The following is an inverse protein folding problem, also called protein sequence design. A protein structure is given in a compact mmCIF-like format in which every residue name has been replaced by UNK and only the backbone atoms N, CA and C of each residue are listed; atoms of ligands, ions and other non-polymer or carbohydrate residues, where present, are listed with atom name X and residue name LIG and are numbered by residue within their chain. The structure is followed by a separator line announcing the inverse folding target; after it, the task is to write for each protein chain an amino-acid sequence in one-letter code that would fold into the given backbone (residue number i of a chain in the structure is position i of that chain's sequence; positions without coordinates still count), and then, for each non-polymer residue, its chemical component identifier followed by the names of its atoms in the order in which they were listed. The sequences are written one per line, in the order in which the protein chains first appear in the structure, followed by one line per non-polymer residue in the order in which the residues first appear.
data_IF_227889931525
#
_entry.id   IF_227889931525
#
_cell.length_a   1.000
_cell.length_b   1.000
_cell.length_c   1.000
_cell.angle_alpha   90.00
_cell.angle_beta   90.00
_cell.angle_gamma   90.00
#
_symmetry.space_group_name_H-M   'P 1'
#
loop_
_entity.id
_entity.type
_entity.pdbx_description
1 polymer ?
#
# COMPACT_ATOMS: atom_id res chain seq x y z
N UNK A 1 -29.79 5.02 -3.70
CA UNK A 1 -29.10 5.90 -4.32
C UNK A 1 -29.10 7.13 -3.53
N UNK A 2 -28.34 6.68 -2.37
CA UNK A 2 -27.97 8.06 -1.46
C UNK A 2 -26.23 8.23 -1.69
N UNK A 3 -26.11 9.26 -1.87
CA UNK A 3 -24.76 10.10 -2.05
C UNK A 3 -24.14 10.48 -0.85
N UNK A 4 -23.05 10.04 -0.10
CA UNK A 4 -23.26 10.63 1.20
C UNK A 4 -21.82 10.77 0.72
N UNK A 5 -21.39 12.81 1.04
CA UNK A 5 -19.71 13.16 0.72
C UNK A 5 -19.92 14.03 1.73
N UNK A 6 -19.05 14.19 3.10
CA UNK A 6 -18.62 14.90 3.85
C UNK A 6 -17.76 15.66 3.92
N UNK A 7 -17.32 16.72 3.68
CA UNK A 7 -15.71 17.16 3.47
C UNK A 7 -15.76 18.07 4.79
N UNK A 8 -14.12 17.62 4.88
CA UNK A 8 -13.25 18.02 6.14
C UNK A 8 -12.29 18.51 5.62
N UNK A 9 -12.21 20.17 6.02
CA UNK A 9 -10.78 21.20 5.47
C UNK A 9 -9.80 21.18 6.77
N UNK A 10 -8.79 20.42 6.07
CA UNK A 10 -7.43 20.88 7.34
C UNK A 10 -6.29 22.05 6.98
N UNK A 11 -5.87 23.18 7.60
CA UNK A 11 -4.87 23.75 7.06
C UNK A 11 -3.77 23.56 7.38
N UNK A 12 -2.52 23.62 6.78
CA UNK A 12 -1.44 23.33 6.68
C UNK A 12 -0.43 23.87 7.67
N UNK A 13 1.06 23.43 7.47
CA UNK A 13 2.19 23.76 7.62
C UNK A 13 3.38 23.37 6.58
N UNK A 14 4.36 23.97 5.87
CA UNK A 14 5.36 24.00 5.52
C UNK A 14 7.18 23.76 6.24
N UNK A 15 7.71 22.85 6.07
CA UNK A 15 8.80 23.31 5.96
C UNK A 15 10.18 22.72 5.12
N UNK A 16 11.07 22.99 4.30
CA UNK A 16 11.45 22.63 3.33
C UNK A 16 12.74 22.79 3.73
N UNK A 17 13.86 21.49 3.10
CA UNK A 17 15.24 21.25 3.02
C UNK A 17 15.59 20.83 1.51
N UNK A 18 16.42 21.57 1.11
CA UNK A 18 17.47 20.92 0.07
C UNK A 18 18.40 20.36 0.04
N UNK A 19 18.78 19.63 0.03
CA UNK A 19 20.21 18.57 -0.13
C UNK A 19 21.02 17.76 -1.42
N UNK A 20 22.24 18.01 -1.51
CA UNK A 20 22.97 18.14 -2.48
C UNK A 20 23.19 16.50 -2.65
N UNK A 21 23.63 16.51 -4.48
CA UNK A 21 23.64 14.57 -4.92
C UNK A 21 24.56 14.59 -5.41
N UNK A 22 25.11 13.13 -4.56
CA UNK A 22 26.34 12.08 -5.03
C UNK A 22 25.73 11.23 -5.75
N UNK A 23 26.07 10.89 -7.33
CA UNK A 23 25.20 9.91 -7.37
C UNK A 23 26.01 8.01 -7.55
N UNK A 24 24.93 7.67 -7.01
CA UNK A 24 25.07 6.37 -8.16
C UNK A 24 23.86 5.98 -8.56
N UNK A 25 23.95 5.01 -9.67
CA UNK A 25 22.52 4.84 -9.62
C UNK A 25 22.42 2.58 -9.45
N UNK A 26 21.42 2.48 -8.71
CA UNK A 26 21.52 1.14 -8.59
C UNK A 26 19.89 0.86 -9.12
N UNK A 27 20.01 -0.69 -10.03
CA UNK A 27 19.14 -1.02 -10.80
C UNK A 27 18.13 -1.15 -10.18
N UNK A 28 16.71 -1.10 -11.01
CA UNK A 28 15.76 -1.72 -10.60
C UNK A 28 15.78 -3.44 -9.91
N UNK A 29 15.82 -3.61 -8.95
CA UNK A 29 16.11 -4.65 -8.63
C UNK A 29 14.20 -5.40 -8.46
N UNK A 30 14.18 -6.89 -8.84
CA UNK A 30 13.43 -7.23 -8.45
C UNK A 30 12.81 -7.11 -7.08
N UNK A 31 11.81 -6.98 -7.02
CA UNK A 31 11.23 -7.47 -4.80
C UNK A 31 11.24 -9.08 -4.67
N UNK A 32 12.27 -8.90 -3.84
CA UNK A 32 12.31 -10.34 -3.31
C UNK A 32 11.11 -10.63 -2.07
N UNK A 33 10.38 -11.25 -2.14
CA UNK A 33 9.07 -11.37 -1.68
C UNK A 33 9.43 -12.40 -0.36
N UNK A 34 10.55 -13.25 -0.45
CA UNK A 34 11.12 -14.25 0.19
C UNK A 34 12.09 -13.41 1.12
N UNK A 35 12.82 -12.12 1.71
CA UNK A 35 13.32 -11.71 2.20
C UNK A 35 12.75 -11.83 4.09
N UNK A 36 13.61 -12.56 4.51
CA UNK A 36 13.34 -12.71 6.41
C UNK A 36 12.63 -11.56 6.91
N UNK A 37 11.42 -11.15 7.82
CA UNK A 37 11.71 -10.16 8.85
C UNK A 37 12.89 -10.50 9.28
N UNK A 38 13.57 -9.51 8.96
CA UNK A 38 14.80 -8.99 10.32
C UNK A 38 14.21 -8.02 11.38
N UNK A 39 13.97 -8.84 12.33
CA UNK A 39 13.14 -8.49 13.62
C UNK A 39 13.73 -8.47 14.93
N UNK A 40 15.08 -8.45 14.85
CA UNK A 40 16.05 -8.02 15.70
C UNK A 40 16.31 -6.50 16.18
N UNK A 41 16.66 -6.42 17.28
CA UNK A 41 16.92 -4.91 18.49
C UNK A 41 16.66 -3.31 17.26
N UNK A 42 16.05 -2.66 17.44
CA UNK A 42 15.83 -1.07 16.95
C UNK A 42 17.37 -0.59 17.28
N UNK A 43 18.27 -1.05 18.29
CA UNK A 43 19.35 -0.36 18.14
C UNK A 43 20.43 -0.11 17.18
N UNK A 44 20.23 -0.93 15.48
CA UNK A 44 21.25 -1.11 14.59
C UNK A 44 20.55 -0.74 13.32
N UNK A 45 19.87 -0.77 13.38
CA UNK A 45 18.53 -0.44 12.24
C UNK A 45 18.40 0.74 11.52
N UNK A 46 19.23 1.61 11.65
CA UNK A 46 19.12 3.19 11.17
C UNK A 46 20.45 3.82 10.12
N UNK A 47 21.20 2.48 10.31
CA UNK A 47 22.57 2.79 9.41
C UNK A 47 22.31 1.83 8.33
N UNK A 48 21.40 1.43 7.69
CA UNK A 48 21.73 0.44 6.46
C UNK A 48 20.55 0.62 5.51
N UNK A 49 19.27 0.94 6.00
CA UNK A 49 18.16 1.63 4.31
C UNK A 49 18.25 3.01 4.61
N UNK A 50 18.47 3.83 3.30
CA UNK A 50 18.71 5.03 2.89
C UNK A 50 17.09 4.43 2.02
N UNK A 51 15.60 4.89 2.88
CA UNK A 51 14.57 5.15 2.36
C UNK A 51 14.73 6.20 0.63
N UNK A 52 15.65 5.60 -0.03
CA UNK A 52 15.21 6.77 -1.31
C UNK A 52 13.87 7.23 -1.82
N UNK A 53 13.55 8.09 -1.18
CA UNK A 53 12.35 8.48 -1.78
C UNK A 53 12.27 9.67 -3.32
N UNK A 54 13.63 9.58 -3.62
CA UNK A 54 13.55 9.89 -5.46
C UNK A 54 12.77 8.50 -5.73
N UNK A 55 11.60 9.09 -6.56
CA UNK A 55 10.90 8.64 -7.61
C UNK A 55 11.43 8.95 -8.27
N UNK A 56 12.64 9.73 -9.13
CA UNK A 56 13.18 9.83 -10.12
C UNK A 56 13.61 9.04 -11.01
N UNK A 57 13.04 8.27 -11.87
CA UNK A 57 13.25 8.07 -13.74
C UNK A 57 13.81 8.33 -14.39
N UNK A 58 15.28 8.42 -14.10
CA UNK A 58 15.66 9.67 -15.36
C UNK A 58 16.00 8.92 -16.33
N UNK A 59 15.43 7.51 -16.39
CA UNK A 59 15.65 7.00 -18.07
C UNK A 59 14.39 7.17 -18.50
N UNK A 60 13.50 7.70 -18.26
CA UNK A 60 11.99 7.79 -18.66
C UNK A 60 11.40 9.12 -18.19
N UNK A 61 11.36 10.28 -19.69
CA UNK A 61 10.58 11.47 -19.76
C UNK A 61 9.01 11.16 -19.67
N UNK A 62 8.86 11.14 -19.04
CA UNK A 62 7.60 11.25 -18.14
C UNK A 62 7.13 13.00 -18.24
N UNK A 63 6.67 13.83 -18.98
CA UNK A 63 5.78 14.71 -18.69
C UNK A 63 3.98 14.51 -19.11
N UNK A 64 3.47 15.37 -18.58
CA UNK A 64 2.19 15.91 -18.68
C UNK A 64 1.70 16.82 -19.55
N UNK A 65 0.95 17.46 -19.57
CA UNK A 65 0.48 18.94 -20.28
C UNK A 65 -0.17 19.11 -19.05
N UNK A 66 -0.33 19.00 -17.75
CA UNK A 66 -1.05 20.12 -16.88
C UNK A 66 -0.18 19.48 -15.51
N UNK A 67 1.27 19.28 -15.43
CA UNK A 67 2.23 18.46 -14.22
C UNK A 67 2.09 20.03 -13.62
N UNK A 68 2.18 21.55 -14.05
CA UNK A 68 2.32 22.51 -13.51
C UNK A 68 0.98 23.17 -13.23
N UNK A 69 0.08 22.82 -13.80
CA UNK A 69 -1.68 23.42 -12.73
C UNK A 69 -2.41 22.16 -12.36
N UNK A 70 -2.65 20.83 -12.35
CA UNK A 70 -2.69 19.95 -11.63
C UNK A 70 -2.14 19.73 -10.24
N UNK A 71 -2.92 19.60 -9.42
CA UNK A 71 -2.08 18.88 -8.00
C UNK A 71 -3.42 17.33 -7.53
N UNK A 72 -2.58 16.97 -6.72
CA UNK A 72 -3.17 15.86 -6.02
C UNK A 72 -4.58 15.73 -5.70
N UNK A 73 -5.14 17.03 -5.15
CA UNK A 73 -6.22 17.02 -5.04
C UNK A 73 -7.54 17.70 -5.92
N UNK A 74 -6.59 17.46 -6.43
CA UNK A 74 -7.67 17.95 -8.46
C UNK A 74 -8.00 16.48 -9.05
N UNK A 75 -7.62 15.46 -8.71
CA UNK A 75 -7.30 13.94 -9.00
C UNK A 75 -8.59 13.08 -8.71
N UNK A 76 -9.15 13.20 -9.63
CA UNK A 76 -10.65 11.90 -9.23
C UNK A 76 -10.31 10.73 -10.10
N UNK A 77 -9.93 9.65 -8.94
CA UNK A 77 -10.19 8.15 -9.63
C UNK A 77 -10.94 7.43 -9.12
N UNK A 78 -11.18 5.68 -9.83
CA UNK A 78 -11.92 5.08 -9.17
C UNK A 78 -11.02 4.10 -8.29
N UNK A 79 -11.69 4.00 -7.19
CA UNK A 79 -11.08 3.26 -6.22
C UNK A 79 -12.14 1.93 -5.50
N UNK A 80 -11.68 0.77 -4.97
CA UNK A 80 -12.19 -0.04 -4.71
C UNK A 80 -12.01 -0.54 -3.24
N UNK A 81 -12.80 -0.74 -2.64
CA UNK A 81 -13.09 -1.43 -0.80
C UNK A 81 -12.52 -2.54 -0.79
N UNK A 82 -11.77 -2.86 0.67
CA UNK A 82 -11.17 -4.65 0.62
C UNK A 82 -10.65 -4.34 -0.70
N UNK A 83 -9.76 -4.38 -1.25
CA UNK A 83 -9.37 -3.93 -2.94
C UNK A 83 -8.84 -5.87 -3.03
N UNK A 84 -8.71 -6.03 -1.99
CA UNK A 84 -7.80 -7.87 -2.21
C UNK A 84 -8.88 -9.31 -2.35
N UNK A 85 -9.97 -8.40 -1.63
CA UNK A 85 -11.03 -9.64 -0.78
C UNK A 85 -11.27 -11.18 -2.39
N UNK A 86 -11.27 -12.22 -1.67
CA UNK A 86 -12.20 -13.45 -2.47
C UNK A 86 -13.36 -13.80 -1.10
N UNK A 87 -14.31 -13.81 -1.86
CA UNK A 87 -15.41 -14.23 -1.15
C UNK A 87 -15.05 -15.34 -0.38
N UNK A 88 -16.03 -15.67 1.09
CA UNK A 88 -15.37 -16.82 1.86
C UNK A 88 -16.72 -17.82 1.46
N UNK A 89 -15.35 -19.40 2.08
CA UNK A 89 -16.84 -20.52 1.63
C UNK A 89 -17.93 -20.56 1.88
N UNK A 90 -18.30 -19.81 2.93
CA UNK A 90 -19.20 -19.62 4.19
C UNK A 90 -20.59 -18.87 3.58
N UNK A 91 -21.50 -18.89 3.51
CA UNK A 91 -22.55 -18.00 2.81
C UNK A 91 -23.11 -16.61 3.99
N UNK A 92 -22.09 -15.43 3.82
CA UNK A 92 -22.34 -14.46 3.95
C UNK A 92 -22.89 -13.39 3.27
N UNK A 93 -23.55 -13.00 3.00
CA UNK A 93 -24.90 -11.87 1.75
C UNK A 93 -23.50 -10.77 1.58
N UNK A 94 -23.09 -10.02 2.80
CA UNK A 94 -22.44 -8.59 1.93
C UNK A 94 -20.71 -9.27 1.47
N UNK A 95 -20.43 -10.31 2.10
CA UNK A 95 -19.28 -10.65 1.64
C UNK A 95 -19.01 -11.75 0.51
N UNK A 96 -20.31 -11.76 -0.11
CA UNK A 96 -20.29 -12.96 -1.09
C UNK A 96 -19.59 -11.62 -2.32
N UNK A 97 -18.44 -11.57 -2.51
CA UNK A 97 -18.29 -11.12 -3.99
C UNK A 97 -16.38 -10.91 -3.86
N UNK A 98 -16.00 -11.29 -5.09
CA UNK A 98 -14.78 -11.24 -5.56
C UNK A 98 -14.06 -10.18 -6.05
N UNK A 99 -12.86 -9.16 -5.49
CA UNK A 99 -12.38 -8.80 -6.53
C UNK A 99 -11.39 -9.36 -7.66
N UNK A 100 -11.15 -8.78 -8.91
CA UNK A 100 -9.68 -8.91 -9.45
C UNK A 100 -8.68 -8.78 -9.06
N UNK A 101 -7.42 -9.64 -8.85
CA UNK A 101 -6.15 -9.47 -8.79
C UNK A 101 -5.86 -8.24 -8.87
N UNK A 102 -5.09 -7.51 -7.65
CA UNK A 102 -4.28 -6.05 -7.60
C UNK A 102 -3.79 -5.05 -9.39
N UNK A 103 -3.43 -6.13 -10.29
CA UNK A 103 -2.42 -5.75 -11.50
C UNK A 103 -4.05 -6.00 -12.20
N UNK A 104 -4.77 -6.44 -12.40
CA UNK A 104 -6.11 -6.64 -13.40
C UNK A 104 -6.83 -5.53 -13.03
N UNK A 105 -6.85 -5.08 -11.36
CA UNK A 105 -7.61 -3.68 -11.24
C UNK A 105 -7.30 -2.42 -12.08
N UNK A 106 -5.90 -2.50 -11.88
CA UNK A 106 -4.69 -1.26 -12.07
C UNK A 106 -5.17 -1.14 -13.71
N UNK A 107 -4.75 -2.71 -14.58
CA UNK A 107 -5.19 -2.46 -15.97
C UNK A 107 -6.23 -2.72 -16.80
N UNK A 108 -6.99 -3.43 -16.29
CA UNK A 108 -8.12 -3.31 -16.87
C UNK A 108 -9.14 -2.67 -16.64
N UNK A 109 -9.10 -2.08 -15.60
CA UNK A 109 -10.58 -1.66 -14.07
C UNK A 109 -10.14 -0.33 -14.10
N UNK A 110 -8.94 0.12 -14.50
CA UNK A 110 -8.28 1.67 -14.30
C UNK A 110 -8.43 2.11 -12.57
N UNK A 111 -8.79 0.56 -11.96
CA UNK A 111 -8.67 1.25 -10.57
C UNK A 111 -7.15 2.28 -10.00
N UNK A 112 -7.17 3.18 -9.52
CA UNK A 112 -5.97 4.11 -8.71
C UNK A 112 -5.81 4.50 -7.36
N UNK A 113 -6.98 3.52 -6.64
CA UNK A 113 -7.35 3.34 -5.32
C UNK A 113 -7.42 2.29 -4.40
N UNK A 114 -7.09 1.62 -3.67
CA UNK A 114 -6.37 0.25 -3.20
C UNK A 114 -6.71 0.32 -1.56
N UNK A 115 -7.45 -0.98 -0.91
CA UNK A 115 -7.29 -0.80 0.13
C UNK A 115 -7.07 -2.11 0.79
N UNK A 116 -5.97 -2.25 1.88
CA UNK A 116 -5.68 -2.95 2.51
C UNK A 116 -5.78 -3.53 3.91
N UNK A 117 -6.76 -4.36 4.02
CA UNK A 117 -6.74 -4.72 5.16
C UNK A 117 -5.21 -5.34 6.39
N UNK A 118 -4.62 -5.17 7.10
CA UNK A 118 -3.60 -5.62 7.34
C UNK A 118 -3.60 -6.13 9.10
N UNK A 119 -3.40 -7.28 9.24
CA UNK A 119 -3.11 -8.27 10.27
C UNK A 119 -1.52 -8.47 10.74
N UNK A 120 -1.16 -8.15 12.03
CA UNK A 120 0.04 -9.11 12.02
C UNK A 120 0.01 -10.45 12.57
N UNK A 121 1.06 -11.00 12.16
CA UNK A 121 0.95 -12.58 12.56
C UNK A 121 2.09 -12.70 13.15
N UNK A 122 2.00 -12.96 14.60
CA UNK A 122 2.99 -13.03 16.06
C UNK A 122 4.26 -14.11 15.35
N UNK A 123 3.69 -15.34 14.62
CA UNK A 123 4.64 -16.47 14.20
C UNK A 123 5.54 -16.16 13.29
N UNK A 124 5.07 -15.95 12.24
CA UNK A 124 5.66 -15.50 11.11
C UNK A 124 6.27 -14.20 10.99
N UNK A 125 5.99 -13.39 12.06
CA UNK A 125 6.29 -11.83 11.87
C UNK A 125 6.20 -11.09 10.84
N UNK A 126 4.92 -11.58 10.50
CA UNK A 126 4.53 -10.72 9.01
C UNK A 126 3.20 -10.17 8.64
N UNK A 127 3.35 -9.29 8.08
CA UNK A 127 1.86 -8.73 7.88
C UNK A 127 1.29 -9.25 6.70
N UNK A 128 -0.03 -9.86 7.23
CA UNK A 128 -0.82 -10.37 6.25
C UNK A 128 -2.22 -9.59 5.84
N UNK A 129 -2.69 -9.72 4.53
CA UNK A 129 -3.97 -9.17 4.17
C UNK A 129 -5.09 -10.05 3.97
N UNK A 130 -5.83 -9.73 4.85
CA UNK A 130 -7.24 -10.48 4.56
C UNK A 130 -8.89 -9.24 5.45
N UNK A 131 -10.01 -9.96 5.31
CA UNK A 131 -11.04 -8.88 6.51
C UNK A 131 -11.39 -9.29 7.31
N UNK A 132 -11.40 -9.99 7.99
CA UNK A 132 -11.97 -11.12 8.83
C UNK A 132 -11.24 -12.75 9.38
N UNK A 133 -10.32 -12.01 10.82
CA UNK A 133 -9.89 -13.24 10.71
C UNK A 133 -10.41 -14.89 10.72
N UNK A 134 -10.54 -15.75 10.21
CA UNK A 134 -11.01 -17.29 10.20
C UNK A 134 -12.50 -17.28 9.64
N UNK A 135 -12.66 -16.21 9.45
CA UNK A 135 -14.22 -15.97 8.76
C UNK A 135 -14.84 -15.54 7.44
N UNK A 136 -13.71 -14.55 6.92
CA UNK A 136 -13.15 -13.51 5.89
C UNK A 136 -12.11 -13.19 5.40
N UNK A 137 -11.28 -14.49 5.35
CA UNK A 137 -10.05 -14.44 4.98
C UNK A 137 -9.44 -14.56 3.63
N UNK A 138 -10.04 -14.74 2.44
CA UNK A 138 -9.64 -14.75 1.14
C UNK A 138 -9.25 -13.68 0.83
N UNK A 139 -7.95 -13.78 0.11
CA UNK A 139 -7.00 -13.02 -0.78
C UNK A 139 -6.54 -13.00 -1.60
N UNK A 140 -6.67 -12.16 -2.85
CA UNK A 140 -5.81 -12.30 -3.95
C UNK A 140 -4.18 -12.07 -3.35
N UNK A 141 -3.62 -11.91 -2.61
CA UNK A 141 -2.58 -11.71 -2.20
C UNK A 141 -2.33 -11.50 -0.51
N UNK A 142 -1.83 -12.43 -0.42
CA UNK A 142 -1.76 -12.92 1.26
C UNK A 142 -0.65 -12.17 2.31
N UNK A 143 0.51 -11.66 1.45
CA UNK A 143 0.87 -10.54 2.59
C UNK A 143 1.49 -8.95 1.60
N UNK A 144 1.02 -8.18 3.00
CA UNK A 144 1.57 -6.98 2.64
C UNK A 144 2.12 -6.69 1.44
N UNK A 145 3.40 -6.94 1.57
CA UNK A 145 4.56 -7.14 0.59
C UNK A 145 4.55 -7.77 -0.77
N UNK A 146 4.11 -8.71 -0.79
CA UNK A 146 2.89 -8.95 -2.02
C UNK A 146 2.28 -8.36 -2.93
N UNK A 147 1.12 -7.92 -1.78
CA UNK A 147 0.43 -6.92 -2.33
C UNK A 147 0.71 -5.96 -3.11
N UNK A 148 2.00 -5.23 -2.54
CA UNK A 148 3.15 -3.87 -2.86
C UNK A 148 3.73 -4.09 -3.62
N UNK A 149 4.05 -5.32 -3.84
CA UNK A 149 4.79 -5.66 -5.29
C UNK A 149 4.16 -6.07 -6.51
N UNK A 150 2.89 -5.95 -6.63
CA UNK A 150 1.92 -6.42 -7.35
C UNK A 150 1.84 -5.01 -8.10
N UNK A 151 1.36 -3.73 -7.53
CA UNK A 151 1.21 -2.80 -7.10
C UNK A 151 2.72 -1.99 -7.85
N UNK A 152 3.87 -2.13 -7.44
CA UNK A 152 4.78 -1.92 -7.74
C UNK A 152 5.38 -2.79 -9.42
N UNK A 153 5.11 -3.92 -9.46
CA UNK A 153 5.58 -3.95 -10.61
C UNK A 153 4.14 -3.80 -12.05
N UNK A 154 3.51 -3.46 -11.69
CA UNK A 154 2.59 -2.50 -12.66
C UNK A 154 2.98 -1.51 -12.99
N UNK A 155 2.86 -0.56 -11.68
CA UNK A 155 4.09 0.93 -12.02
C UNK A 155 5.40 0.78 -12.28
N UNK A 156 5.51 -0.18 -12.14
CA UNK A 156 6.91 0.12 -13.30
C UNK A 156 7.05 0.09 -14.67
N UNK A 157 5.87 -1.74 -14.74
CA UNK A 157 5.45 -1.01 -16.28
C UNK A 157 5.15 -0.05 -17.45
N UNK A 158 4.69 1.02 -16.33
CA UNK A 158 3.53 1.80 -16.70
C UNK A 158 4.56 3.35 -16.06
N UNK A 159 5.09 4.00 -17.02
CA UNK A 159 5.74 4.94 -16.76
C UNK A 159 4.76 6.11 -16.69
N UNK A 160 4.67 7.12 -15.89
CA UNK A 160 3.26 7.96 -16.34
C UNK A 160 1.71 7.79 -16.01
N UNK A 161 1.77 6.78 -15.22
CA UNK A 161 0.43 6.20 -14.84
C UNK A 161 0.06 7.56 -14.13
N UNK A 162 -1.30 8.11 -13.54
CA UNK A 162 -2.11 8.29 -12.85
C UNK A 162 -1.18 7.83 -11.53
N UNK A 163 -1.32 8.74 -10.14
CA UNK A 163 -1.13 8.25 -9.25
C UNK A 163 -2.01 7.07 -8.72
N UNK A 164 -1.26 6.59 -7.79
CA UNK A 164 -2.42 5.43 -7.23
C UNK A 164 -2.05 5.60 -5.90
N UNK A 165 -3.04 5.41 -5.06
CA UNK A 165 -3.63 5.62 -3.74
C UNK A 165 -3.61 4.26 -2.66
N UNK A 166 -2.69 4.12 -1.48
CA UNK A 166 -3.22 2.65 -0.85
C UNK A 166 -3.36 3.07 0.50
N UNK A 167 -4.49 2.93 1.04
CA UNK A 167 -5.02 3.15 2.15
C UNK A 167 -4.20 1.11 2.47
N UNK A 168 -3.85 1.65 3.79
CA UNK A 168 -3.67 0.72 4.77
C UNK A 168 -4.36 0.66 5.72
N UNK A 169 -5.21 -0.23 6.13
CA UNK A 169 -6.16 -0.08 7.54
C UNK A 169 -5.94 -1.07 8.11
N UNK A 170 -4.82 -1.13 9.09
CA UNK A 170 -4.70 -1.97 10.66
C UNK A 170 -5.41 -2.20 11.33
N UNK A 171 -6.06 -3.83 10.95
CA UNK A 171 -6.80 -4.66 11.99
C UNK A 171 -6.34 -5.00 12.87
N UNK A 172 -5.18 -5.02 13.26
CA UNK A 172 -4.05 -5.17 14.79
C UNK A 172 -4.65 -4.80 15.62
N UNK A 173 -5.28 -4.85 17.36
CA UNK A 173 -5.83 -4.00 17.89
C UNK A 173 -3.92 -3.52 18.81
N UNK A 174 -3.84 -2.45 19.12
CA UNK A 174 -2.56 -2.04 19.38
C UNK A 174 -2.72 -1.83 20.98
N UNK A 175 -1.85 -2.13 22.09
CA UNK A 175 -2.08 -1.88 23.57
C UNK A 175 -1.05 -0.69 23.52
N UNK A 176 -2.19 0.76 24.13
CA UNK A 176 -1.47 1.56 24.35
C UNK A 176 -0.75 1.74 25.85
N UNK A 177 -0.77 0.86 26.73
CA UNK A 177 -0.10 0.56 27.60
C UNK A 177 0.93 0.08 28.34
N UNK A 178 1.21 -0.93 26.74
CA UNK A 178 2.23 -1.96 26.69
C UNK A 178 2.92 -1.16 25.60
N UNK A 179 2.68 -0.54 24.88
CA UNK A 179 2.83 -0.31 23.72
C UNK A 179 3.32 -1.53 22.57
N UNK A 180 2.76 -2.45 22.75
CA UNK A 180 2.84 -3.92 22.10
C UNK A 180 1.24 -4.15 21.36
N UNK A 181 1.55 -4.96 20.23
CA UNK A 181 0.27 -5.48 19.59
C UNK A 181 -0.17 -6.63 20.74
N UNK A 182 -1.71 -6.14 20.32
CA UNK A 182 -2.68 -7.47 21.16
C UNK A 182 -2.23 -8.89 21.10
N UNK A 183 -1.82 -8.93 19.99
CA UNK A 183 -1.31 -10.33 19.48
C UNK A 183 0.15 -10.67 19.57
N UNK A 184 0.97 -9.94 20.35
CA UNK A 184 2.36 -10.13 21.03
C UNK A 184 2.18 -10.73 22.44
N UNK A 185 1.20 -10.52 22.89
CA UNK A 185 0.55 -10.72 24.59
C UNK A 185 0.35 -12.24 24.70
N UNK A 186 0.24 -13.23 23.56
CA UNK A 186 0.22 -14.54 23.76
C UNK A 186 1.30 -15.47 23.51
#
# INVERSE_FOLDING_TARGET
MGRWWKTGLLLGALVGGCGDDDGTPSDGGTFDSSAPDDAGSDAGRDAGYVFDASFSRPDVDVTHPMDETLRLNHLQCEGTHNSYHRAPAGEFPDWQYDHAPLDVQLESQGVRQFELDVWWNNRERLWHVYHVERIDDGTTCERLLECLATIRTWSDAHPGHHPIFVQIETKTPFDDETGMRLGELE
#
